data_IF_320263488420
#
_entry.id   IF_320263488420
#
_cell.length_a   1.000
_cell.length_b   1.000
_cell.length_c   1.000
_cell.angle_alpha   90.00
_cell.angle_beta   90.00
_cell.angle_gamma   90.00
#
_symmetry.space_group_name_H-M   'P 1'
#
loop_
_entity.id
_entity.type
_entity.pdbx_description
1 polymer ?
#
# COMPACT_ATOMS: atom_id res chain seq x y z
N UNK A 1 21.70 11.52 33.94
CA UNK A 1 21.72 12.25 32.60
C UNK A 1 20.40 11.68 32.30
N UNK A 2 19.18 11.55 32.51
CA UNK A 2 18.25 10.73 31.61
C UNK A 2 18.04 11.72 30.59
N UNK A 3 18.20 12.00 29.21
CA UNK A 3 18.63 12.08 28.12
C UNK A 3 16.87 12.65 27.67
N UNK A 4 16.49 13.58 27.37
CA UNK A 4 15.35 14.34 27.13
C UNK A 4 14.57 14.19 25.63
N UNK A 5 13.83 13.20 25.37
CA UNK A 5 13.60 12.62 24.06
C UNK A 5 12.70 13.88 23.61
N UNK A 6 12.91 14.74 22.45
CA UNK A 6 12.48 15.92 21.97
C UNK A 6 11.69 15.15 20.87
N UNK A 7 10.09 14.78 20.89
CA UNK A 7 9.57 14.49 19.71
C UNK A 7 9.07 15.49 19.09
N UNK A 8 9.58 15.92 18.20
CA UNK A 8 9.27 16.91 17.21
C UNK A 8 8.54 15.91 15.91
N UNK A 9 7.39 15.42 16.68
CA UNK A 9 6.57 15.05 15.42
C UNK A 9 5.32 15.90 15.08
N UNK A 10 6.20 16.33 13.93
CA UNK A 10 5.48 17.49 13.09
C UNK A 10 4.21 17.05 13.07
N UNK A 11 3.21 18.31 13.26
CA UNK A 11 1.25 17.48 13.46
C UNK A 11 0.85 17.65 12.14
N UNK A 12 1.71 16.92 11.23
CA UNK A 12 0.88 16.53 10.26
C UNK A 12 0.08 15.27 11.04
N UNK A 13 -1.43 15.54 10.27
CA UNK A 13 -2.41 14.69 11.28
C UNK A 13 -2.27 13.05 11.24
N UNK A 14 -1.61 12.85 12.59
CA UNK A 14 -1.04 11.23 12.69
C UNK A 14 -1.66 9.78 12.05
N UNK A 15 -2.81 10.19 11.08
CA UNK A 15 -3.33 8.84 10.45
C UNK A 15 -3.62 9.05 9.02
N UNK A 16 -3.44 10.85 8.28
CA UNK A 16 -3.64 10.95 7.10
C UNK A 16 -3.11 10.23 5.94
N UNK A 17 -1.80 9.40 6.60
CA UNK A 17 -1.61 7.99 5.32
C UNK A 17 -2.66 6.47 5.57
N UNK A 18 -3.10 6.64 6.63
CA UNK A 18 -4.08 4.96 6.94
C UNK A 18 -4.95 5.19 5.72
N UNK A 19 -5.53 5.95 5.06
CA UNK A 19 -6.81 6.45 4.22
C UNK A 19 -6.25 5.98 2.84
N UNK A 20 -4.88 5.89 2.92
CA UNK A 20 -4.29 5.26 1.34
C UNK A 20 -3.80 3.61 1.51
N UNK A 21 -4.05 3.33 2.36
CA UNK A 21 -3.90 1.75 2.34
C UNK A 21 -4.85 0.83 3.07
N UNK A 22 -5.92 1.06 2.37
CA UNK A 22 -7.07 0.29 2.73
C UNK A 22 -7.01 -0.85 2.67
N UNK A 23 -7.16 -2.46 3.25
CA UNK A 23 -6.74 -3.47 3.01
C UNK A 23 -7.72 -3.77 1.24
N UNK A 24 -6.59 -4.81 0.84
CA UNK A 24 -6.90 -5.20 -0.73
C UNK A 24 -6.75 -4.37 -1.67
N UNK A 25 -6.60 -3.28 -1.75
CA UNK A 25 -5.89 -2.40 -2.14
C UNK A 25 -4.91 -2.36 -3.01
N UNK A 26 -4.02 -2.31 -4.29
CA UNK A 26 -3.48 -2.19 -4.49
C UNK A 26 -1.97 -1.20 -4.19
N UNK A 27 -0.88 -1.00 -3.80
CA UNK A 27 0.08 0.61 -3.46
C UNK A 27 0.82 -0.02 -4.23
N UNK A 28 1.49 1.13 -4.82
CA UNK A 28 2.85 1.04 -5.14
C UNK A 28 3.91 2.08 -4.06
N UNK A 29 4.90 1.17 -4.60
CA UNK A 29 6.26 1.62 -3.32
C UNK A 29 7.47 1.10 -3.98
N UNK A 30 8.58 1.68 -3.31
CA UNK A 30 10.24 1.56 -3.75
C UNK A 30 10.69 0.79 -3.15
N UNK A 31 11.68 -0.76 -3.05
CA UNK A 31 12.10 -1.55 -2.54
C UNK A 31 13.04 -0.61 -1.68
N UNK A 32 13.25 -0.62 -0.86
CA UNK A 32 13.83 0.01 0.19
C UNK A 32 15.49 -0.71 0.37
N UNK A 33 15.30 -2.24 0.85
CA UNK A 33 15.72 -3.03 1.19
C UNK A 33 15.47 -4.48 1.21
N UNK A 34 16.14 -5.58 0.49
CA UNK A 34 15.77 -6.80 0.89
C UNK A 34 16.72 -7.73 1.68
N UNK A 35 16.18 -8.29 2.82
CA UNK A 35 16.88 -9.19 3.45
C UNK A 35 16.10 -10.54 3.56
N UNK A 36 17.41 -11.10 4.18
CA UNK A 36 16.75 -12.65 4.48
C UNK A 36 14.91 -13.17 4.73
N UNK A 37 14.47 -12.90 5.91
CA UNK A 37 12.90 -12.68 6.11
C UNK A 37 12.28 -11.89 5.44
N UNK A 38 12.10 -10.88 3.95
CA UNK A 38 11.46 -10.39 3.66
C UNK A 38 12.28 -9.11 3.05
N UNK A 39 10.82 -8.37 2.45
CA UNK A 39 11.24 -6.76 1.30
C UNK A 39 10.84 -5.76 2.14
N UNK A 40 11.44 -4.83 2.31
CA UNK A 40 11.10 -3.41 2.77
C UNK A 40 11.14 -2.22 1.68
N UNK A 41 9.75 -1.98 1.81
CA UNK A 41 9.52 -1.09 0.87
C UNK A 41 9.29 0.56 1.75
N UNK A 42 9.36 1.21 0.49
CA UNK A 42 9.31 3.23 1.17
C UNK A 42 8.31 3.67 0.34
N UNK A 43 7.79 4.63 0.86
CA UNK A 43 6.67 5.00 0.45
C UNK A 43 6.87 6.40 0.06
N UNK A 44 6.67 7.16 -1.70
CA UNK A 44 7.13 8.51 -1.68
C UNK A 44 6.48 9.55 -0.58
N UNK A 45 5.58 9.43 -0.69
CA UNK A 45 4.47 10.78 0.23
C UNK A 45 4.70 10.54 1.74
N UNK A 46 5.50 9.22 1.98
CA UNK A 46 5.65 8.56 3.63
C UNK A 46 6.84 8.24 3.97
N UNK A 47 7.57 9.20 4.55
CA UNK A 47 9.11 8.76 5.05
C UNK A 47 9.64 7.95 5.98
N UNK A 48 7.92 7.75 6.99
CA UNK A 48 8.28 7.27 8.17
C UNK A 48 7.28 6.20 8.00
N UNK A 49 6.61 5.72 7.51
CA UNK A 49 5.68 4.50 6.57
C UNK A 49 6.34 3.54 6.11
N UNK A 50 6.26 2.50 6.15
CA UNK A 50 7.02 1.24 5.81
C UNK A 50 5.72 0.29 5.49
N UNK A 51 6.42 -0.47 3.84
CA UNK A 51 5.58 -1.77 3.90
C UNK A 51 6.57 -2.79 3.90
N UNK A 52 6.21 -3.94 4.36
CA UNK A 52 7.15 -5.29 4.76
C UNK A 52 5.99 -6.57 3.36
N UNK A 53 7.02 -7.26 2.96
CA UNK A 53 6.52 -8.41 2.14
C UNK A 53 7.43 -9.49 2.97
N UNK A 54 6.89 -10.03 3.34
CA UNK A 54 7.43 -11.13 4.09
C UNK A 54 8.02 -12.42 2.89
N UNK A 55 9.06 -13.28 2.74
CA UNK A 55 8.99 -13.97 2.07
C UNK A 55 8.04 -14.56 1.05
N UNK A 56 7.55 -15.58 2.36
CA UNK A 56 6.23 -16.15 1.73
C UNK A 56 5.17 -15.38 0.91
N UNK A 57 5.09 -13.56 1.17
CA UNK A 57 4.12 -13.17 0.64
C UNK A 57 4.93 -12.50 -1.35
N UNK A 58 5.97 -13.16 -1.34
CA UNK A 58 6.93 -12.88 -2.54
C UNK A 58 6.22 -13.46 -3.71
N UNK A 59 5.86 -14.71 -3.40
CA UNK A 59 5.55 -15.75 -4.00
C UNK A 59 6.29 -15.71 -5.18
N UNK A 60 7.96 -16.24 -4.62
CA UNK A 60 8.97 -16.83 -5.35
C UNK A 60 9.67 -15.12 -5.95
N UNK A 61 9.40 -14.32 -6.03
CA UNK A 61 9.80 -12.76 -7.39
C UNK A 61 10.83 -12.45 -6.28
N UNK A 62 11.88 -12.48 -6.79
CA UNK A 62 13.12 -11.83 -6.44
C UNK A 62 12.90 -9.61 -6.35
N UNK A 63 13.26 -9.70 -5.82
CA UNK A 63 13.15 -8.17 -5.62
C UNK A 63 14.77 -7.03 -5.51
N UNK A 64 14.72 -6.00 -6.31
CA UNK A 64 15.93 -5.43 -6.39
C UNK A 64 15.87 -4.22 -5.65
N UNK A 65 16.69 -3.87 -4.82
CA UNK A 65 16.83 -2.62 -3.79
C UNK A 65 16.68 -1.25 -5.24
N UNK A 66 15.70 -0.27 -5.20
CA UNK A 66 15.01 0.47 -5.81
C UNK A 66 14.40 0.21 -6.56
N UNK A 67 14.05 -1.07 -6.87
CA UNK A 67 12.81 -1.18 -7.98
C UNK A 67 11.47 -0.90 -7.44
N UNK A 68 10.73 -0.56 -8.32
CA UNK A 68 9.59 -0.72 -7.89
C UNK A 68 8.44 -1.60 -7.91
N UNK A 69 7.90 -1.69 -6.92
CA UNK A 69 6.79 -2.34 -6.59
C UNK A 69 5.28 -1.93 -6.50
N UNK A 70 4.63 -2.85 -7.17
CA UNK A 70 2.88 -2.84 -6.73
C UNK A 70 2.42 -4.32 -6.07
N UNK A 71 2.32 -3.85 -4.86
CA UNK A 71 1.52 -5.15 -3.95
C UNK A 71 0.24 -4.48 -3.32
N UNK A 72 -0.71 -5.29 -2.94
CA UNK A 72 -1.51 -5.87 -2.41
C UNK A 72 -1.36 -5.59 -0.48
N UNK A 73 -2.40 -4.41 -0.20
CA UNK A 73 -2.31 -4.53 1.31
C UNK A 73 -3.20 -5.47 2.18
N UNK A 74 -2.64 -6.07 2.82
CA UNK A 74 -2.83 -7.22 4.01
C UNK A 74 -3.02 -6.25 4.86
N UNK A 75 -2.21 -5.87 5.85
CA UNK A 75 -2.84 -5.27 7.11
C UNK A 75 -2.05 -3.55 7.93
N UNK A 76 -2.72 -3.26 8.15
CA UNK A 76 -1.83 -1.56 8.91
C UNK A 76 -1.75 -1.56 10.60
N UNK A 77 -0.56 -1.98 10.72
CA UNK A 77 0.04 -1.42 11.76
C UNK A 77 0.36 -0.32 12.51
N UNK A 78 -0.74 0.55 12.84
CA UNK A 78 -0.96 1.70 12.75
C UNK A 78 0.10 2.68 13.94
N UNK A 79 0.60 2.17 14.78
CA UNK A 79 1.46 2.04 15.49
C UNK A 79 2.96 2.15 15.14
N UNK A 80 3.01 1.18 14.49
CA UNK A 80 4.65 0.57 13.93
C UNK A 80 4.56 1.68 12.99
N UNK A 81 3.89 1.92 12.26
CA UNK A 81 3.71 2.51 11.04
C UNK A 81 3.78 1.83 9.72
N UNK A 82 3.67 0.79 9.98
CA UNK A 82 4.32 -0.38 8.57
C UNK A 82 2.91 -0.82 8.49
N UNK A 83 2.75 -1.40 7.12
CA UNK A 83 2.16 -2.16 6.09
C UNK A 83 2.40 -3.06 5.49
N UNK A 84 1.66 -4.68 5.82
CA UNK A 84 1.94 -5.65 5.16
C UNK A 84 1.50 -5.92 4.00
N UNK A 85 2.35 -6.15 2.79
CA UNK A 85 2.22 -6.38 2.11
C UNK A 85 2.13 -8.15 1.18
N UNK A 86 1.42 -8.02 -0.24
CA UNK A 86 1.59 -9.45 -0.22
C UNK A 86 1.65 -9.06 -2.46
N UNK A 87 2.84 -9.93 -2.92
CA UNK A 87 2.64 -10.18 -4.36
C UNK A 87 2.12 -11.57 -4.92
N UNK A 88 1.34 -11.92 -4.09
CA UNK A 88 0.48 -13.40 -4.66
C UNK A 88 -0.58 -12.79 -5.58
N UNK A 89 -0.65 -13.75 -6.37
CA UNK A 89 -1.58 -13.53 -8.13
C UNK A 89 -2.75 -13.27 -7.09
N UNK A 90 -3.40 -13.86 -7.11
CA UNK A 90 -4.70 -13.68 -6.65
C UNK A 90 -4.95 -12.82 -5.57
N UNK A 91 -3.76 -11.83 -4.48
CA UNK A 91 -4.83 -10.94 -4.25
C UNK A 91 -4.43 -9.23 -5.22
N UNK A 92 -3.42 -9.54 -6.03
CA UNK A 92 -3.40 -8.55 -7.08
C UNK A 92 -4.47 -8.87 -7.96
N UNK A 93 -5.12 -10.03 -8.08
CA UNK A 93 -6.23 -10.01 -9.91
C UNK A 93 -7.42 -9.50 -8.98
N UNK A 94 -7.90 -10.27 -7.54
CA UNK A 94 -9.38 -9.22 -7.20
C UNK A 94 -9.16 -7.88 -7.12
N UNK A 95 -8.13 -7.19 -7.15
CA UNK A 95 -7.89 -5.44 -7.01
C UNK A 95 -8.31 -5.38 -8.16
N UNK A 96 -7.71 -5.78 -9.42
CA UNK A 96 -7.80 -5.19 -10.51
C UNK A 96 -9.27 -5.73 -10.84
N UNK A 97 -10.36 -6.59 -10.73
CA UNK A 97 -11.54 -6.76 -11.23
C UNK A 97 -12.23 -6.14 -10.63
N UNK A 98 -12.19 -5.70 -9.48
CA UNK A 98 -12.98 -4.62 -8.25
C UNK A 98 -12.82 -3.25 -9.46
N UNK A 99 -11.61 -2.96 -9.69
CA UNK A 99 -11.06 -1.73 -10.45
C UNK A 99 -11.96 -1.22 -11.66
N UNK A 100 -12.41 -2.91 -12.34
CA UNK A 100 -12.93 -3.23 -13.71
C UNK A 100 -14.25 -3.09 -13.75
N UNK A 101 -14.74 -3.57 -12.22
CA UNK A 101 -16.47 -3.21 -11.89
C UNK A 101 -17.12 -2.21 -11.54
N UNK A 102 -16.27 -1.67 -10.82
CA UNK A 102 -16.23 0.01 -10.48
C UNK A 102 -16.17 1.14 -11.16
N UNK A 103 -15.59 0.82 -12.77
CA UNK A 103 -15.74 1.55 -13.78
C UNK A 103 -16.55 1.27 -14.71
N UNK A 104 -16.91 0.31 -14.58
CA UNK A 104 -18.27 -0.57 -15.71
C UNK A 104 -19.35 0.24 -14.82
N UNK A 105 -19.97 0.21 -13.51
CA UNK A 105 -20.83 1.00 -12.87
C UNK A 105 -21.23 2.35 -13.37
N UNK A 106 -19.72 2.94 -13.38
CA UNK A 106 -20.05 4.65 -13.64
C UNK A 106 -19.87 4.77 -14.62
N UNK A 107 -19.76 3.90 -16.15
CA UNK A 107 -20.08 4.29 -17.34
C UNK A 107 -21.47 4.18 -17.67
N UNK A 108 -22.26 3.32 -17.30
CA UNK A 108 -23.95 2.98 -16.98
C UNK A 108 -24.47 4.00 -16.00
N UNK A 109 -24.03 4.40 -15.31
CA UNK A 109 -24.86 5.47 -14.73
C UNK A 109 -24.96 6.97 -15.45
N UNK A 110 -23.48 7.14 -16.03
CA UNK A 110 -23.60 8.53 -16.43
C UNK A 110 -24.31 8.43 -18.40
N UNK A 111 -24.38 7.30 -18.48
CA UNK A 111 -25.28 6.78 -20.08
C UNK A 111 -26.52 6.71 -19.43
N UNK A 112 -27.01 6.05 -18.18
CA UNK A 112 -28.47 6.46 -17.46
C UNK A 112 -28.21 8.06 -17.82
N UNK A 113 -28.02 8.63 -17.42
CA UNK A 113 -28.11 10.05 -17.40
C UNK A 113 -27.90 10.78 -18.58
N UNK A 114 -27.43 10.42 -19.76
CA UNK A 114 -27.89 11.17 -21.11
C UNK A 114 -29.00 11.09 -21.52
N UNK A 115 -29.63 9.82 -21.47
CA UNK A 115 -30.84 9.44 -21.95
C UNK A 115 -31.46 10.27 -21.37
N UNK A 116 -31.81 10.68 -20.01
CA UNK A 116 -32.79 11.39 -19.45
C UNK A 116 -32.70 12.66 -19.42
N UNK A 117 -32.30 13.05 -20.24
CA UNK A 117 -31.99 14.43 -21.06
C UNK A 117 -32.89 15.17 -22.49
#
# INVERSE_FOLDING_TARGET
MIAKLQSSHSKGSELEWVDNFNIGNVVEGKVHETKDFGVVVSFRKYNDVFGFITHYQLSGITLETGSTVRAAVLDVARIERLVDLSLKPILLMYSKERLLMSKRRRRLSHQSYLLLR
#
